data_IF_562145759577
#
_entry.id   IF_562145759577
#
_cell.length_a   1.000
_cell.length_b   1.000
_cell.length_c   1.000
_cell.angle_alpha   90.00
_cell.angle_beta   90.00
_cell.angle_gamma   90.00
#
_symmetry.space_group_name_H-M   'P 1'
#
loop_
_entity.id
_entity.type
_entity.pdbx_description
1 polymer ?
#
# COMPACT_ATOMS: atom_id res chain seq x y z
N UNK A 1 -2.01 15.27 -21.04
CA UNK A 1 -1.14 15.61 -20.14
C UNK A 1 -0.48 14.58 -18.23
N UNK A 2 -0.52 13.80 -18.16
CA UNK A 2 -0.54 13.02 -16.78
C UNK A 2 0.88 13.18 -16.67
N UNK A 3 1.48 14.38 -15.80
CA UNK A 3 2.85 14.17 -15.33
C UNK A 3 2.81 13.30 -13.86
N UNK A 4 3.05 12.08 -14.10
CA UNK A 4 3.30 10.90 -13.21
C UNK A 4 4.61 11.90 -12.77
N UNK A 5 5.22 12.32 -11.60
CA UNK A 5 6.09 12.49 -10.52
C UNK A 5 6.84 11.25 -10.69
N UNK A 6 8.02 11.82 -10.91
CA UNK A 6 9.03 10.54 -10.61
C UNK A 6 9.26 9.83 -9.73
N UNK A 7 8.82 8.65 -9.50
CA UNK A 7 9.09 8.14 -8.25
C UNK A 7 10.88 7.93 -7.31
N UNK A 8 10.74 8.77 -6.14
CA UNK A 8 12.06 9.69 -5.82
C UNK A 8 12.33 8.31 -4.61
N UNK A 9 13.60 8.32 -4.21
CA UNK A 9 13.96 7.55 -2.94
C UNK A 9 12.93 7.48 -1.76
N UNK A 10 12.32 8.99 -1.16
CA UNK A 10 11.68 8.72 -0.51
C UNK A 10 10.13 7.96 -0.38
N UNK A 11 10.05 8.00 -2.13
CA UNK A 11 8.42 7.09 -2.18
C UNK A 11 9.00 5.26 -2.13
N UNK A 12 10.15 5.22 -2.36
CA UNK A 12 10.77 3.67 -2.48
C UNK A 12 10.35 3.39 -0.51
N UNK A 13 11.24 4.48 0.47
CA UNK A 13 11.35 4.02 1.85
C UNK A 13 10.06 4.23 2.15
N UNK A 14 8.66 4.86 2.01
CA UNK A 14 7.71 4.57 2.61
C UNK A 14 6.94 3.48 2.47
N UNK A 15 7.02 3.13 0.81
CA UNK A 15 6.82 2.01 0.05
C UNK A 15 6.85 0.72 0.85
N UNK A 16 8.02 0.20 1.13
CA UNK A 16 8.60 -0.40 1.88
C UNK A 16 8.20 -0.35 3.34
N UNK A 17 7.85 0.70 3.91
CA UNK A 17 7.86 0.88 5.69
C UNK A 17 6.08 0.27 5.43
N UNK A 18 5.34 0.52 4.30
CA UNK A 18 3.93 0.14 4.29
C UNK A 18 4.19 -1.69 4.34
N UNK A 19 5.42 -2.54 3.62
CA UNK A 19 5.18 -3.99 3.67
C UNK A 19 5.72 -4.58 5.11
N UNK A 20 6.20 -3.77 5.65
CA UNK A 20 6.55 -3.30 7.29
C UNK A 20 5.04 -3.63 8.29
N UNK A 21 4.14 -2.96 7.64
CA UNK A 21 3.22 -2.47 8.62
C UNK A 21 2.40 -3.77 8.71
N UNK A 22 1.86 -3.86 9.94
CA UNK A 22 1.24 -5.33 10.53
C UNK A 22 -0.25 -5.07 10.18
N UNK A 23 -0.68 -3.99 10.21
CA UNK A 23 -2.03 -3.67 9.55
C UNK A 23 -2.18 -4.34 8.11
N UNK A 24 -1.54 -3.78 7.22
CA UNK A 24 -1.40 -3.96 6.15
C UNK A 24 -0.91 -5.37 5.34
N UNK A 25 0.01 -6.07 6.18
CA UNK A 25 0.34 -7.27 5.86
C UNK A 25 -1.12 -8.16 6.46
N UNK A 26 -1.50 -7.76 7.79
CA UNK A 26 -2.22 -8.94 8.16
C UNK A 26 -3.71 -8.64 6.65
N UNK A 27 -4.25 -7.25 6.81
CA UNK A 27 -5.04 -7.09 5.49
C UNK A 27 -4.80 -8.03 4.18
N UNK A 28 -3.61 -7.71 3.78
CA UNK A 28 -2.78 -8.61 2.53
C UNK A 28 -3.40 -10.04 2.66
N UNK A 29 -2.78 -10.32 4.09
CA UNK A 29 -2.68 -12.38 4.02
C UNK A 29 -3.96 -12.55 4.29
N UNK A 30 -5.06 -12.08 5.19
CA UNK A 30 -6.16 -12.19 5.07
C UNK A 30 -7.73 -12.17 3.90
N UNK A 31 -6.98 -11.13 3.71
CA UNK A 31 -7.83 -10.29 2.38
C UNK A 31 -9.45 -10.05 2.69
N UNK A 32 -9.88 -10.46 3.90
CA UNK A 32 -11.10 -10.56 4.83
C UNK A 32 -10.77 -10.33 6.27
N UNK A 33 -11.98 -9.53 6.38
CA UNK A 33 -12.67 -8.87 8.07
C UNK A 33 -11.98 -7.64 8.46
N UNK A 34 -12.15 -7.22 9.70
CA UNK A 34 -11.88 -5.68 10.00
C UNK A 34 -10.82 -4.92 9.72
N UNK A 35 -9.62 -5.71 9.25
CA UNK A 35 -8.54 -5.02 9.43
C UNK A 35 -8.39 -4.74 7.52
N UNK A 36 -9.04 -5.55 6.87
CA UNK A 36 -9.11 -5.49 5.17
C UNK A 36 -10.34 -4.56 5.04
N UNK A 37 -10.96 -4.48 6.07
CA UNK A 37 -12.13 -3.01 5.98
C UNK A 37 -11.23 -1.67 6.02
N UNK A 38 -10.46 -1.69 7.00
CA UNK A 38 -9.87 -0.78 7.43
C UNK A 38 -9.19 -0.18 6.54
N UNK A 39 -7.76 -1.09 6.09
CA UNK A 39 -7.33 -0.51 4.93
C UNK A 39 -7.46 -0.23 3.94
N UNK A 40 -8.94 -1.02 3.05
CA UNK A 40 -9.58 -0.70 2.04
C UNK A 40 -10.43 0.73 2.37
N UNK A 41 -10.64 1.47 3.28
CA UNK A 41 -10.95 2.45 4.07
C UNK A 41 -10.21 3.76 3.87
N UNK A 42 -8.48 3.57 4.14
CA UNK A 42 -7.73 4.31 4.74
C UNK A 42 -6.70 4.71 3.56
N UNK A 43 -6.54 3.62 2.66
CA UNK A 43 -5.46 3.23 1.78
C UNK A 43 -4.59 4.70 0.79
N UNK A 44 -6.00 5.59 1.06
CA UNK A 44 -5.50 6.66 -0.10
C UNK A 44 -5.78 8.07 0.65
N UNK A 45 -6.72 8.20 1.43
CA UNK A 45 -6.68 9.45 2.12
C UNK A 45 -5.95 9.70 3.10
N UNK A 46 -5.50 8.58 3.88
CA UNK A 46 -5.20 8.91 5.63
C UNK A 46 -3.80 8.30 5.74
N UNK A 47 -3.24 6.85 4.33
CA UNK A 47 -2.12 6.55 5.38
C UNK A 47 -1.13 7.25 4.02
N UNK A 48 -0.29 7.77 4.20
CA UNK A 48 0.82 8.23 3.01
C UNK A 48 2.18 6.80 2.77
N UNK A 49 1.89 5.85 3.92
CA UNK A 49 2.68 4.56 3.22
C UNK A 49 2.20 3.83 2.00
N UNK A 50 0.86 3.94 1.75
CA UNK A 50 -0.48 2.89 1.01
C UNK A 50 -0.34 3.79 0.02
N UNK A 51 -0.62 5.18 0.11
CA UNK A 51 0.02 6.23 -1.16
C UNK A 51 1.32 5.96 -1.59
N UNK A 52 2.55 5.90 -1.26
CA UNK A 52 3.65 5.38 -1.86
C UNK A 52 3.73 4.44 -2.74
N UNK A 53 3.28 2.81 -1.86
CA UNK A 53 3.01 1.83 -1.92
C UNK A 53 2.67 1.76 -3.03
N UNK A 54 1.34 2.14 -3.58
CA UNK A 54 0.48 2.48 -5.04
C UNK A 54 1.23 2.93 -5.70
N UNK A 55 2.19 3.96 -5.48
CA UNK A 55 3.23 4.47 -6.72
C UNK A 55 4.02 4.02 -6.91
N UNK A 56 4.93 3.36 -6.23
CA UNK A 56 5.60 2.51 -6.31
C UNK A 56 5.71 0.99 -7.19
N UNK A 57 5.27 0.39 -6.40
CA UNK A 57 4.52 -0.83 -7.32
C UNK A 57 3.27 -0.83 -8.00
N UNK A 58 2.74 0.16 -8.48
CA UNK A 58 1.27 -0.16 -9.50
C UNK A 58 -0.03 -0.83 -8.62
N UNK A 59 -0.39 -1.10 -7.67
CA UNK A 59 -0.83 -1.70 -6.45
C UNK A 59 -1.42 -1.57 -5.61
N UNK A 60 -2.55 -1.94 -4.96
CA UNK A 60 -2.99 -1.32 -3.81
C UNK A 60 -2.38 -2.36 -2.75
N UNK A 61 -2.22 -1.50 -1.63
CA UNK A 61 -1.39 -1.90 -0.48
C UNK A 61 -2.40 -3.33 0.28
N UNK A 62 -3.09 -3.33 0.27
CA UNK A 62 -4.26 -4.54 0.92
C UNK A 62 -4.34 -5.84 -0.55
N UNK A 63 -3.94 -5.34 -1.58
CA UNK A 63 -4.03 -6.90 -2.66
C UNK A 63 -2.95 -7.73 -2.48
N UNK A 64 -3.36 -9.08 -2.24
CA UNK A 64 -2.06 -10.27 -2.25
C UNK A 64 -1.17 -9.92 -3.10
N UNK A 65 0.26 -10.28 -1.89
CA UNK A 65 0.93 -10.57 -2.97
C UNK A 65 0.77 -12.20 -3.54
N UNK A 66 0.45 -11.79 -4.98
CA UNK A 66 0.91 -13.30 -5.38
C UNK A 66 2.39 -13.55 -6.00
N UNK A 67 2.91 -14.40 -4.76
CA UNK A 67 3.97 -15.02 -4.93
C UNK A 67 4.09 -15.66 -6.26
N UNK A 68 4.21 -15.35 -7.26
CA UNK A 68 4.83 -15.88 -8.51
C UNK A 68 5.74 -16.88 -8.35
#
# INVERSE_FOLDING_TARGET
MTTSEPITEKDRKMAQKCLECPVCSHARKKQRGLAFWFVKKIEQDKCPYCKAYEKVYGRKAHEPIEAL
#
